data_IF_649135786871
#
_entry.id   IF_649135786871
#
_cell.length_a   1.000
_cell.length_b   1.000
_cell.length_c   1.000
_cell.angle_alpha   90.00
_cell.angle_beta   90.00
_cell.angle_gamma   90.00
#
_symmetry.space_group_name_H-M   'P 1'
#
loop_
_entity.id
_entity.type
_entity.pdbx_description
1 polymer ?
#
# COMPACT_ATOMS: atom_id res chain seq x y z
N UNK A 1 -8.07 26.65 5.56
CA UNK A 1 -8.21 25.47 4.40
C UNK A 1 -9.30 26.68 2.71
N UNK A 2 -9.95 26.91 3.46
CA UNK A 2 -11.24 27.86 2.10
C UNK A 2 -10.37 28.84 1.42
N UNK A 3 -9.47 29.36 2.32
CA UNK A 3 -8.65 30.68 1.43
C UNK A 3 -8.02 30.50 0.40
N UNK A 4 -6.89 28.58 0.57
CA UNK A 4 -6.24 28.23 -0.69
C UNK A 4 -6.64 27.73 -1.96
N UNK A 5 -8.18 28.04 -1.94
CA UNK A 5 -9.28 27.19 -2.67
C UNK A 5 -10.45 28.35 -3.61
N UNK A 6 -9.92 29.28 -3.31
CA UNK A 6 -10.89 30.82 -4.08
C UNK A 6 -9.91 30.47 -5.56
N UNK A 7 -11.06 31.35 -6.23
CA UNK A 7 -10.57 31.00 -7.66
C UNK A 7 -10.00 32.16 -8.30
N UNK A 8 -9.19 33.30 -7.53
CA UNK A 8 -9.18 34.38 -7.72
C UNK A 8 -7.37 33.90 -8.16
N UNK A 9 -6.59 34.75 -8.26
CA UNK A 9 -5.36 34.98 -8.89
C UNK A 9 -4.34 34.84 -7.20
N UNK A 10 -4.86 35.50 -6.73
CA UNK A 10 -3.89 36.16 -5.37
C UNK A 10 -4.88 35.76 -4.52
N UNK A 11 -4.30 35.16 -3.44
CA UNK A 11 -5.46 34.40 -2.32
C UNK A 11 -4.71 34.67 -0.92
N UNK A 12 -6.04 35.38 -0.29
CA UNK A 12 -5.73 35.76 1.12
C UNK A 12 -5.64 34.26 1.79
N UNK A 13 -4.29 34.37 2.93
CA UNK A 13 -4.60 33.17 3.77
C UNK A 13 -4.55 33.56 5.15
N UNK A 14 -5.53 33.74 5.90
CA UNK A 14 -5.37 34.16 7.32
C UNK A 14 -5.65 32.53 8.05
N UNK A 15 -5.05 32.82 9.45
CA UNK A 15 -5.48 31.52 10.31
C UNK A 15 -5.23 32.40 11.42
N UNK A 16 -6.17 31.81 12.39
CA UNK A 16 -6.33 32.50 14.00
C UNK A 16 -5.84 30.78 15.15
N UNK A 17 -5.08 31.46 15.96
CA UNK A 17 -4.35 30.39 16.28
C UNK A 17 -3.56 31.24 18.04
N UNK A 18 -4.33 30.58 18.62
CA UNK A 18 -3.31 31.31 20.28
C UNK A 18 -2.39 30.24 20.81
N UNK A 19 -1.67 29.59 20.14
CA UNK A 19 -0.24 29.10 20.14
C UNK A 19 0.92 30.08 20.61
N UNK A 20 1.66 29.93 21.36
CA UNK A 20 1.96 31.06 21.86
C UNK A 20 3.68 31.18 21.11
N UNK A 21 3.84 29.79 20.63
CA UNK A 21 4.97 29.71 19.39
C UNK A 21 4.77 30.71 18.28
N UNK A 22 3.73 30.96 17.50
CA UNK A 22 4.12 31.70 16.39
C UNK A 22 4.18 32.86 16.83
N UNK A 23 3.81 33.47 17.39
CA UNK A 23 4.34 34.96 18.26
C UNK A 23 5.62 35.20 18.53
N UNK A 24 6.13 33.99 19.20
CA UNK A 24 7.63 34.07 19.61
C UNK A 24 8.47 34.33 17.82
N UNK A 25 8.13 33.59 17.19
CA UNK A 25 8.93 33.39 15.86
C UNK A 25 8.71 34.41 14.57
N UNK A 26 7.61 35.48 15.31
CA UNK A 26 6.77 37.01 14.06
C UNK A 26 6.43 35.92 12.62
N UNK A 27 5.43 34.66 12.79
CA UNK A 27 5.09 33.98 12.14
C UNK A 27 3.84 35.37 11.45
N UNK A 28 3.68 35.62 10.26
CA UNK A 28 2.48 36.57 9.84
C UNK A 28 1.14 35.51 9.87
N UNK A 29 -0.30 35.92 10.63
CA UNK A 29 -0.87 35.33 11.03
C UNK A 29 -1.90 35.93 9.49
N UNK A 30 -1.33 36.35 8.45
CA UNK A 30 -1.79 36.50 7.25
C UNK A 30 -1.03 36.80 6.19
N UNK A 31 -1.13 36.25 5.05
CA UNK A 31 0.21 36.43 3.85
C UNK A 31 -1.01 36.08 2.80
N UNK A 32 -0.61 36.79 1.43
CA UNK A 32 -1.12 36.64 0.34
C UNK A 32 -0.37 35.55 -0.55
N UNK A 33 -0.66 34.95 -1.46
CA UNK A 33 -0.11 33.60 -2.75
C UNK A 33 -0.72 33.70 -3.64
N UNK A 34 -0.33 33.31 -4.66
CA UNK A 34 -0.63 33.22 -6.04
C UNK A 34 -0.37 31.27 -6.21
N UNK A 35 0.42 30.34 -4.98
CA UNK A 35 0.53 29.15 -5.28
C UNK A 35 -1.03 28.75 -5.63
N UNK A 36 -0.20 27.46 -6.86
CA UNK A 36 -1.85 26.14 -6.80
C UNK A 36 -1.37 25.36 -5.74
N UNK A 37 -2.61 24.90 -5.34
CA UNK A 37 -2.77 24.14 -4.02
C UNK A 37 -3.31 22.31 -4.59
N UNK A 38 -2.52 21.39 -4.46
CA UNK A 38 -2.67 20.04 -4.35
C UNK A 38 -2.88 19.38 -3.27
N UNK A 39 -4.73 18.86 -3.09
CA UNK A 39 -4.56 17.76 -1.99
C UNK A 39 -4.60 16.64 -2.25
N UNK A 40 -4.00 15.57 -1.26
CA UNK A 40 -3.64 14.65 -1.41
C UNK A 40 -4.04 13.55 -0.35
N UNK A 41 -4.87 12.78 -0.60
CA UNK A 41 -5.49 12.14 0.69
C UNK A 41 -6.02 10.22 0.03
N UNK A 42 -5.85 9.77 0.93
CA UNK A 42 -6.25 8.32 0.81
C UNK A 42 -8.26 7.90 0.68
N UNK A 43 -8.55 9.10 1.46
CA UNK A 43 -10.14 8.90 1.02
C UNK A 43 -10.73 10.04 1.28
N UNK A 44 -12.07 10.21 0.04
CA UNK A 44 -12.50 11.18 -0.54
C UNK A 44 -13.87 11.17 0.75
N UNK A 45 -14.55 11.40 1.65
CA UNK A 45 -15.65 11.61 2.80
C UNK A 45 -16.28 12.94 2.26
N UNK A 46 -17.22 13.03 1.68
CA UNK A 46 -18.18 14.08 1.58
C UNK A 46 -19.40 14.36 3.00
N UNK A 47 -19.16 14.30 3.77
CA UNK A 47 -19.77 14.23 5.12
C UNK A 47 -19.80 15.49 6.14
N UNK A 48 -18.89 15.73 5.91
CA UNK A 48 -17.93 17.37 6.04
C UNK A 48 -18.50 18.45 5.06
N UNK A 49 -19.25 19.37 5.47
CA UNK A 49 -19.82 20.82 4.43
C UNK A 49 -18.28 21.32 4.28
N UNK A 50 -17.22 21.25 4.90
CA UNK A 50 -15.76 22.11 4.24
C UNK A 50 -15.34 21.28 3.16
N UNK A 51 -15.12 20.12 3.35
CA UNK A 51 -14.85 18.61 2.05
C UNK A 51 -15.91 18.77 1.26
N UNK A 52 -17.20 19.10 1.08
CA UNK A 52 -17.84 19.65 -0.08
C UNK A 52 -17.64 20.55 -0.86
N UNK A 53 -17.41 21.88 -0.05
CA UNK A 53 -17.14 23.24 -0.82
C UNK A 53 -15.62 23.02 -1.25
N UNK A 54 -14.62 21.98 -0.86
CA UNK A 54 -13.50 22.16 -1.90
C UNK A 54 -13.74 21.20 -3.34
N UNK A 55 -14.67 20.88 -2.86
CA UNK A 55 -14.99 19.56 -4.14
C UNK A 55 -15.87 20.87 -5.40
N UNK A 56 -16.47 21.53 -4.77
CA UNK A 56 -16.90 22.34 -6.01
C UNK A 56 -16.08 23.54 -6.26
N UNK A 57 -14.80 23.46 -6.05
CA UNK A 57 -14.08 25.10 -6.06
C UNK A 57 -12.58 23.86 -6.86
N UNK A 58 -12.45 23.34 -7.14
CA UNK A 58 -11.43 22.05 -7.61
C UNK A 58 -12.03 20.82 -8.55
N UNK A 59 -10.70 20.67 -8.67
CA UNK A 59 -10.81 19.28 -10.12
C UNK A 59 -10.38 18.42 -9.16
N UNK A 60 -11.18 17.23 -8.99
CA UNK A 60 -11.62 15.92 -7.96
C UNK A 60 -10.64 14.68 -8.76
N UNK A 61 -9.31 14.42 -8.99
CA UNK A 61 -9.18 13.35 -9.58
C UNK A 61 -8.90 11.98 -8.53
N UNK A 62 -9.87 10.92 -8.99
CA UNK A 62 -9.54 9.97 -9.00
C UNK A 62 -8.42 9.18 -9.05
N UNK A 63 -7.61 8.58 -8.10
CA UNK A 63 -6.51 7.74 -8.48
C UNK A 63 -6.92 6.22 -8.10
N UNK A 64 -7.11 5.17 -9.33
CA UNK A 64 -7.45 4.30 -8.69
C UNK A 64 -6.44 3.16 -9.45
N UNK A 65 -5.50 2.89 -9.27
CA UNK A 65 -4.94 2.02 -10.35
C UNK A 65 -5.53 0.51 -10.16
N UNK A 66 -5.37 -0.03 -11.50
CA UNK A 66 -5.48 -1.72 -11.00
C UNK A 66 -4.36 -2.04 -10.97
N UNK A 67 -4.14 -3.75 -10.27
CA UNK A 67 -3.28 -4.71 -9.68
C UNK A 67 -2.05 -4.81 -10.82
N UNK A 68 -2.88 -4.98 -12.35
CA UNK A 68 -1.44 -4.73 -13.46
C UNK A 68 -0.75 -3.55 -13.37
N UNK A 69 -1.76 -2.48 -13.16
CA UNK A 69 -0.85 -1.22 -13.40
C UNK A 69 0.00 -0.68 -12.47
N UNK A 70 -0.27 -1.08 -10.61
CA UNK A 70 0.72 -1.09 -9.96
C UNK A 70 1.60 -2.17 -9.91
N UNK A 71 1.48 -2.87 -10.41
CA UNK A 71 2.81 -3.92 -10.78
C UNK A 71 3.66 -3.81 -11.61
N UNK A 72 3.45 -3.11 -12.92
CA UNK A 72 4.45 -2.70 -13.92
C UNK A 72 4.50 -1.46 -13.66
N UNK A 73 4.24 -0.11 -12.75
CA UNK A 73 5.03 0.69 -12.22
C UNK A 73 5.88 0.45 -11.36
N UNK A 74 5.64 -0.72 -10.70
CA UNK A 74 6.49 -1.40 -9.13
C UNK A 74 7.70 -2.13 -10.60
N UNK A 75 8.28 -2.63 -11.37
CA UNK A 75 8.71 -2.76 -12.09
C UNK A 75 10.07 -1.70 -12.36
N UNK A 76 9.59 -0.04 -12.30
CA UNK A 76 10.71 0.92 -12.80
C UNK A 76 11.40 0.47 -11.90
N UNK A 77 10.91 0.62 -10.17
CA UNK A 77 12.10 0.73 -9.61
C UNK A 77 12.11 -0.78 -8.38
N UNK A 78 11.64 -1.61 -8.85
CA UNK A 78 11.61 -2.68 -7.66
C UNK A 78 13.13 -3.41 -7.82
N UNK A 79 13.16 -4.48 -7.34
CA UNK A 79 15.07 -5.16 -8.07
C UNK A 79 14.66 -6.55 -7.40
N UNK A 80 14.08 -6.97 -6.95
CA UNK A 80 13.99 -8.77 -6.22
C UNK A 80 13.14 -9.13 -7.26
N UNK A 81 13.30 -10.03 -7.85
CA UNK A 81 12.74 -10.61 -9.27
C UNK A 81 12.12 -11.95 -8.51
N UNK A 82 12.46 -12.26 -7.67
CA UNK A 82 11.66 -13.77 -7.33
C UNK A 82 10.33 -13.21 -6.14
N UNK A 83 10.49 -12.28 -5.92
CA UNK A 83 9.07 -11.14 -4.81
C UNK A 83 8.21 -10.85 -5.92
N UNK A 84 8.49 -9.92 -7.11
CA UNK A 84 8.07 -9.37 -8.06
C UNK A 84 7.26 -10.44 -8.80
N UNK A 85 7.85 -11.59 -9.21
CA UNK A 85 7.28 -12.84 -9.98
C UNK A 85 5.83 -13.46 -9.11
N UNK A 86 6.55 -13.68 -7.93
CA UNK A 86 5.31 -14.26 -7.23
C UNK A 86 4.33 -13.28 -7.03
N UNK A 87 4.28 -11.98 -7.01
CA UNK A 87 3.03 -11.25 -6.87
C UNK A 87 2.71 -11.34 -7.96
N UNK A 88 3.22 -11.31 -9.07
CA UNK A 88 2.79 -11.01 -10.85
C UNK A 88 2.09 -11.89 -10.82
N UNK A 89 2.41 -13.21 -10.55
CA UNK A 89 1.48 -14.48 -10.92
C UNK A 89 -0.10 -14.75 -10.32
N UNK A 90 -0.26 -13.55 -9.02
CA UNK A 90 -0.95 -13.34 -8.33
C UNK A 90 -1.94 -12.43 -8.72
N UNK A 91 -1.67 -11.53 -9.23
CA UNK A 91 -2.57 -10.09 -9.36
C UNK A 91 -3.97 -10.21 -9.91
N UNK A 92 -4.11 -11.30 -10.44
CA UNK A 92 -5.65 -11.24 -10.61
C UNK A 92 -6.57 -11.93 -8.82
N UNK A 93 -5.71 -12.14 -7.62
CA UNK A 93 -6.00 -12.01 -6.35
C UNK A 93 -6.23 -11.33 -5.22
N UNK A 94 -5.17 -10.22 -6.21
CA UNK A 94 -5.14 -9.07 -5.29
C UNK A 94 -6.88 -8.02 -5.12
N UNK A 95 -6.63 -7.88 -3.69
CA UNK A 95 -8.23 -6.93 -4.40
C UNK A 95 -7.71 -5.75 -3.83
N UNK A 96 -6.56 -5.23 -3.16
CA UNK A 96 -5.87 -3.74 -3.12
C UNK A 96 -4.83 -4.12 -3.39
N UNK A 97 -4.49 -3.24 -4.48
CA UNK A 97 -3.23 -3.49 -4.88
C UNK A 97 -2.32 -2.02 -4.61
N UNK A 98 -1.16 -2.32 -4.17
CA UNK A 98 -0.24 -1.45 -3.46
C UNK A 98 0.85 -1.70 -3.48
N UNK A 99 1.82 -0.91 -3.63
CA UNK A 99 3.07 -0.96 -4.06
C UNK A 99 3.97 -1.44 -2.46
N UNK A 100 3.06 -1.06 -1.29
CA UNK A 100 3.45 -1.72 -0.05
C UNK A 100 4.01 -3.13 0.39
N UNK A 101 3.56 -3.75 -0.46
CA UNK A 101 3.39 -5.69 -0.61
C UNK A 101 4.83 -5.94 -1.20
N UNK A 102 5.26 -5.19 -2.29
CA UNK A 102 6.82 -5.54 -2.41
C UNK A 102 7.87 -4.96 -1.57
N UNK A 103 7.99 -4.22 -0.91
CA UNK A 103 8.47 -3.58 0.23
C UNK A 103 8.27 -4.69 1.58
N UNK A 104 7.40 -4.75 1.97
CA UNK A 104 7.18 -5.79 3.25
C UNK A 104 7.91 -6.70 3.16
N UNK A 105 6.97 -7.65 1.38
CA UNK A 105 7.45 -8.75 1.13
C UNK A 105 9.34 -9.04 0.82
N UNK A 106 9.89 -8.12 0.96
CA UNK A 106 11.42 -8.08 0.68
C UNK A 106 12.17 -7.77 2.13
N UNK A 107 11.62 -6.94 2.86
CA UNK A 107 12.03 -6.76 4.28
C UNK A 107 11.77 -7.82 5.28
N UNK A 108 10.95 -8.57 5.13
CA UNK A 108 10.44 -10.01 5.73
C UNK A 108 11.10 -10.85 4.64
N UNK A 109 12.11 -11.04 3.50
CA UNK A 109 12.80 -12.37 2.93
C UNK A 109 14.33 -11.85 3.37
N UNK A 110 14.41 -10.14 3.50
CA UNK A 110 16.22 -10.06 4.49
C UNK A 110 16.30 -10.80 5.73
N UNK A 111 14.92 -10.55 6.29
CA UNK A 111 14.97 -10.67 8.15
C UNK A 111 14.84 -12.27 8.41
N UNK A 112 15.08 -13.13 7.06
CA UNK A 112 14.94 -14.69 7.04
C UNK A 112 13.60 -14.96 7.36
N UNK A 113 12.62 -13.96 6.89
CA UNK A 113 10.80 -14.62 7.99
C UNK A 113 10.05 -15.01 6.22
N UNK A 114 9.26 -15.74 6.52
CA UNK A 114 8.00 -15.92 6.01
C UNK A 114 7.43 -15.09 4.75
N UNK A 115 7.86 -14.47 3.94
CA UNK A 115 7.36 -13.55 3.07
C UNK A 115 6.32 -13.82 2.59
N UNK A 116 6.30 -15.27 1.77
CA UNK A 116 5.56 -15.45 0.81
C UNK A 116 3.74 -15.29 1.56
N UNK A 117 3.91 -16.10 2.82
CA UNK A 117 2.68 -16.25 3.66
C UNK A 117 2.01 -15.03 4.20
N UNK A 118 2.85 -14.01 3.88
CA UNK A 118 2.55 -12.56 4.14
C UNK A 118 1.60 -12.01 2.79
N UNK A 119 2.22 -11.92 1.42
CA UNK A 119 1.58 -11.49 0.30
C UNK A 119 0.45 -12.62 0.23
N UNK A 120 0.60 -13.89 0.89
CA UNK A 120 -0.76 -14.49 0.55
C UNK A 120 -2.11 -14.25 1.69
N UNK A 121 -1.79 -13.59 2.71
CA UNK A 121 -2.66 -12.82 3.81
C UNK A 121 -2.96 -11.71 3.15
N UNK A 122 -2.42 -11.14 2.50
CA UNK A 122 -3.18 -9.70 2.69
C UNK A 122 -3.70 -9.76 0.20
N UNK A 123 -3.37 -10.87 -0.35
CA UNK A 123 -4.18 -10.94 -1.37
C UNK A 123 -5.50 -12.01 -1.30
N UNK A 124 -5.18 -12.66 0.05
CA UNK A 124 -6.39 -13.60 0.11
C UNK A 124 -6.69 -13.36 1.55
N UNK A 125 -8.15 -13.61 1.29
CA UNK A 125 -8.93 -13.83 2.62
C UNK A 125 -10.19 -15.01 2.15
N UNK A 126 -10.33 -14.93 3.96
CA UNK A 126 -11.38 -16.18 4.07
C UNK A 126 -10.68 -17.56 3.67
N UNK A 127 -11.70 -18.50 3.13
CA UNK A 127 -11.61 -19.89 2.40
C UNK A 127 -10.40 -19.96 1.55
N UNK A 128 -10.14 -18.91 0.91
CA UNK A 128 -9.20 -19.16 -0.48
C UNK A 128 -7.47 -18.96 0.27
N UNK A 129 -7.59 -17.98 1.44
CA UNK A 129 -6.66 -18.23 2.36
C UNK A 129 -6.03 -19.44 2.96
N UNK A 130 -6.75 -19.70 3.52
CA UNK A 130 -6.72 -21.11 4.13
C UNK A 130 -6.91 -22.11 3.31
N UNK A 131 -6.98 -22.30 2.22
CA UNK A 131 -6.69 -23.11 0.85
C UNK A 131 -5.27 -23.22 0.15
N UNK A 132 -4.83 -21.87 0.61
CA UNK A 132 -3.25 -21.77 -0.19
C UNK A 132 -2.72 -22.17 1.20
N UNK A 133 -2.59 -21.97 2.43
CA UNK A 133 -2.23 -21.83 3.64
C UNK A 133 -2.03 -23.51 3.98
N UNK A 134 -2.77 -24.61 3.27
CA UNK A 134 -3.26 -25.85 3.46
C UNK A 134 -2.27 -26.33 2.27
N UNK A 135 -2.38 -25.97 0.93
CA UNK A 135 -1.09 -26.29 0.29
C UNK A 135 0.48 -26.12 0.44
N UNK A 136 0.87 -25.36 1.13
CA UNK A 136 1.87 -24.61 1.65
C UNK A 136 2.48 -25.48 2.76
N UNK A 137 1.54 -26.22 3.87
CA UNK A 137 1.65 -26.64 4.93
C UNK A 137 1.93 -28.55 4.55
N UNK A 138 3.58 -28.51 5.13
CA UNK A 138 3.76 -29.76 4.58
C UNK A 138 3.36 -31.12 5.35
N UNK A 139 2.77 -30.46 6.55
CA UNK A 139 1.80 -32.07 7.02
C UNK A 139 1.13 -32.88 6.36
N UNK A 140 0.17 -32.24 5.05
CA UNK A 140 -0.58 -32.39 4.12
C UNK A 140 0.21 -33.14 3.09
N UNK A 141 0.83 -34.53 2.85
CA UNK A 141 1.27 -35.07 1.96
C UNK A 141 0.48 -35.08 0.62
N UNK A 142 -0.70 -35.44 1.28
CA UNK A 142 -1.75 -35.58 0.01
C UNK A 142 -2.58 -34.29 -0.40
N UNK A 143 -3.59 -34.55 -1.46
CA UNK A 143 -4.53 -33.19 -2.03
C UNK A 143 -6.05 -33.57 -1.43
N UNK A 144 -6.39 -34.89 -0.93
CA UNK A 144 -7.36 -35.70 -0.30
C UNK A 144 -6.46 -35.34 1.43
N UNK A 145 -6.15 -35.67 2.04
CA UNK A 145 -5.70 -34.78 3.47
C UNK A 145 -6.31 -33.38 3.48
N UNK A 146 -5.79 -32.31 2.38
CA UNK A 146 -6.02 -31.43 2.59
C UNK A 146 -7.04 -30.94 2.35
N UNK A 147 -7.93 -31.88 1.18
CA UNK A 147 -9.74 -31.69 1.26
C UNK A 147 -10.18 -32.22 2.35
N UNK A 148 -9.94 -32.76 3.30
CA UNK A 148 -10.43 -33.70 4.21
C UNK A 148 -10.09 -32.45 5.53
N UNK A 149 -9.11 -31.50 5.74
CA UNK A 149 -8.71 -30.70 6.64
C UNK A 149 -9.39 -29.50 6.06
N UNK A 150 -9.73 -29.32 5.01
CA UNK A 150 -10.56 -27.75 4.79
C UNK A 150 -12.14 -28.41 5.35
N UNK A 151 -13.06 -29.40 5.33
CA UNK A 151 -14.31 -29.49 5.23
C UNK A 151 -14.14 -29.87 6.81
N UNK A 152 -13.58 -30.45 7.64
CA UNK A 152 -13.11 -30.74 8.91
C UNK A 152 -13.02 -28.93 9.49
N UNK A 153 -12.47 -28.17 9.17
CA UNK A 153 -12.76 -26.62 9.31
C UNK A 153 -13.82 -25.97 9.26
N UNK A 154 -15.22 -26.50 8.32
CA UNK A 154 -16.58 -26.42 8.18
C UNK A 154 -16.39 -24.97 7.38
N UNK A 155 -15.34 -25.16 6.31
CA UNK A 155 -15.06 -24.16 5.18
C UNK A 155 -15.51 -24.35 3.92
N UNK A 156 -16.43 -25.19 3.95
CA UNK A 156 -16.83 -25.70 2.56
C UNK A 156 -16.82 -27.40 2.45
N UNK A 157 -17.60 -27.60 1.08
CA UNK A 157 -17.33 -28.52 0.27
C UNK A 157 -16.26 -29.03 -0.34
N UNK A 158 -16.12 -30.44 -0.85
CA UNK A 158 -15.06 -30.22 -1.76
C UNK A 158 -14.59 -29.98 -2.94
N UNK A 159 -16.40 -29.81 -3.41
CA UNK A 159 -15.56 -28.64 -4.97
C UNK A 159 -15.92 -27.43 -4.58
N UNK A 160 -15.64 -27.21 -3.68
CA UNK A 160 -15.35 -25.37 -3.22
C UNK A 160 -13.85 -25.77 -2.80
N UNK A 161 -13.61 -26.29 -2.35
CA UNK A 161 -11.85 -26.34 -2.25
C UNK A 161 -11.37 -26.34 -3.32
N UNK A 162 -11.74 -27.65 -4.84
CA UNK A 162 -11.00 -27.18 -6.14
C UNK A 162 -11.27 -25.96 -6.72
N UNK A 163 -12.10 -25.40 -6.80
CA UNK A 163 -12.97 -24.19 -7.17
C UNK A 163 -11.57 -23.10 -7.08
N UNK A 164 -11.68 -23.13 -6.06
CA UNK A 164 -10.79 -22.22 -4.93
C UNK A 164 -9.31 -22.65 -5.29
N UNK A 165 -9.10 -23.78 -5.55
CA UNK A 165 -7.66 -24.31 -5.78
C UNK A 165 -7.42 -24.03 -6.89
N UNK A 166 -8.24 -24.29 -8.23
CA UNK A 166 -8.35 -23.54 -9.61
C UNK A 166 -7.72 -22.23 -9.46
N UNK A 167 -8.66 -21.25 -8.78
CA UNK A 167 -8.50 -20.21 -9.03
C UNK A 167 -7.10 -19.72 -8.26
N UNK A 168 -6.75 -20.18 -7.50
CA UNK A 168 -5.28 -20.16 -6.75
C UNK A 168 -3.56 -19.92 -7.89
N UNK A 169 -3.92 -20.89 -8.93
CA UNK A 169 -3.40 -20.74 -10.46
C UNK A 169 -2.92 -19.84 -11.06
N UNK A 170 -1.69 -19.63 -11.26
CA UNK A 170 -1.44 -18.70 -11.92
C UNK A 170 -2.13 -19.00 -13.19
N UNK A 171 -2.46 -17.45 -13.99
CA UNK A 171 -3.22 -17.51 -15.40
C UNK A 171 -2.16 -18.18 -16.83
N UNK A 172 -2.37 -18.82 -16.78
CA UNK A 172 -1.44 -19.66 -18.53
C UNK A 172 -0.54 -18.78 -18.84
N UNK A 173 -0.89 -17.15 -19.12
CA UNK A 173 0.09 -16.24 -19.66
C UNK A 173 -0.13 -14.66 -18.67
N UNK A 174 0.55 -14.76 -17.54
CA UNK A 174 0.99 -13.89 -16.86
C UNK A 174 2.25 -13.46 -17.53
N UNK A 175 2.25 -11.95 -17.56
CA UNK A 175 3.55 -11.38 -18.59
C UNK A 175 4.92 -11.41 -17.46
N UNK A 176 5.50 -11.79 -18.12
CA UNK A 176 7.08 -12.21 -17.49
C UNK A 176 7.99 -10.80 -17.67
N UNK A 177 7.38 -9.88 -16.54
CA UNK A 177 8.11 -8.26 -16.51
C UNK A 177 9.82 -8.88 -16.05
N UNK A 178 10.80 -8.98 -16.72
CA UNK A 178 12.53 -8.94 -15.96
C UNK A 178 12.55 -7.03 -15.16
N UNK A 179 12.99 -7.34 -14.25
CA UNK A 179 13.72 -6.14 -13.60
C UNK A 179 14.93 -6.12 -13.73
N UNK A 180 15.21 -4.67 -14.13
CA UNK A 180 16.66 -4.69 -14.72
C UNK A 180 17.07 -3.58 -13.93
N UNK A 181 16.51 -3.62 -11.94
CA UNK A 181 17.43 -2.55 -11.11
C UNK A 181 18.02 -3.17 -10.46
N UNK A 182 19.09 -2.52 -10.08
CA UNK A 182 20.40 -3.35 -8.72
C UNK A 182 19.25 -2.93 -7.19
N UNK A 183 19.63 -3.92 -6.82
CA UNK A 183 18.91 -3.36 -5.01
C UNK A 183 19.97 -2.74 -4.91
N UNK A 184 19.12 -2.03 -3.87
CA UNK A 184 19.38 -0.59 -3.08
C UNK A 184 20.93 -0.76 -2.48
N UNK A 185 22.18 -0.59 -2.60
CA UNK A 185 23.57 -0.66 -1.86
C UNK A 185 22.89 -0.59 -0.25
N UNK A 186 23.50 -1.77 0.25
CA UNK A 186 23.12 -1.85 1.71
C UNK A 186 23.45 -0.41 3.02
N UNK A 187 24.56 0.42 1.94
CA UNK A 187 24.79 1.30 3.07
C UNK A 187 23.80 2.36 3.11
N UNK A 188 23.26 2.93 1.37
CA UNK A 188 21.79 3.59 1.38
C UNK A 188 20.77 3.34 2.25
N UNK A 189 20.30 2.06 1.75
CA UNK A 189 19.25 1.98 2.88
C UNK A 189 19.23 2.10 4.58
N UNK A 190 20.72 1.89 5.05
CA UNK A 190 20.89 1.88 6.30
C UNK A 190 20.90 3.72 6.61
N UNK A 191 21.93 4.49 5.21
CA UNK A 191 21.59 5.42 5.60
C UNK A 191 20.42 6.17 5.74
N UNK A 192 19.43 5.85 4.91
CA UNK A 192 18.05 6.61 5.13
C UNK A 192 17.18 5.57 5.80
N UNK A 193 17.43 5.02 6.72
CA UNK A 193 16.82 4.74 7.79
C UNK A 193 17.20 5.22 8.74
N UNK A 194 18.56 5.64 8.85
CA UNK A 194 19.50 6.24 10.35
C UNK A 194 18.62 8.00 10.03
N UNK A 195 18.75 8.37 8.51
CA UNK A 195 18.13 9.95 8.59
C UNK A 195 16.57 9.82 9.33
N UNK A 196 15.90 8.45 8.81
CA UNK A 196 13.95 9.00 9.73
C UNK A 196 14.24 8.35 10.43
N UNK A 197 15.36 7.36 11.13
CA UNK A 197 14.99 7.35 12.72
C UNK A 197 15.17 9.07 13.76
N UNK A 198 16.43 9.78 13.15
CA UNK A 198 17.30 10.16 13.52
C UNK A 198 16.05 11.89 13.63
N UNK A 199 15.53 11.90 12.39
CA UNK A 199 14.17 12.60 12.37
C UNK A 199 13.02 12.42 13.44
N UNK A 200 13.43 11.14 13.37
CA UNK A 200 11.93 10.96 14.55
C UNK A 200 12.57 11.44 15.60
N UNK A 201 13.34 10.99 16.19
CA UNK A 201 13.78 11.14 17.31
C UNK A 201 14.22 12.50 17.78
N UNK A 202 14.52 13.58 16.83
CA UNK A 202 14.61 14.89 17.28
C UNK A 202 13.01 15.85 17.12
N UNK A 203 11.87 14.67 16.97
CA UNK A 203 10.72 15.14 17.20
C UNK A 203 10.26 14.79 18.35
N UNK A 204 10.60 13.74 19.37
CA UNK A 204 10.28 13.43 20.53
C UNK A 204 10.84 13.71 21.91
N UNK A 205 12.20 13.75 21.25
CA UNK A 205 13.64 13.85 22.21
C UNK A 205 13.59 14.92 23.45
N UNK A 206 12.87 16.49 23.59
CA UNK A 206 12.86 17.25 24.28
C UNK A 206 11.33 17.47 24.85
N UNK A 207 11.25 17.15 25.84
CA UNK A 207 10.18 17.07 27.47
C UNK A 207 10.92 16.48 28.29
#
# INVERSE_FOLDING_TARGET
MKCLTQTELQKSVSWHTDAATLGREEIPQEFCTTSRVAIITNEWKTLNRNVAALQDRGHLVMFEPGPLEVHRRTAEWFWDQEIFDFIGARLHLVNEASMRHYVAAWELKQAGLDWRSLVLSRCLSGTALLVAQLKADPRYGSEAERVHAFIAKGCGSRSTYFNLSRKLQPPKAAPTIRLNNPPPARKAADEALQRMLRRWNGRFGEN
#
